data_IF_570770944273
#
_entry.id   IF_570770944273
#
_cell.length_a   1.000
_cell.length_b   1.000
_cell.length_c   1.000
_cell.angle_alpha   90.00
_cell.angle_beta   90.00
_cell.angle_gamma   90.00
#
_symmetry.space_group_name_H-M   'P 1'
#
loop_
_entity.id
_entity.type
_entity.pdbx_description
1 polymer ?
#
# COMPACT_ATOMS: atom_id res chain seq x y z
N UNK A 1 16.20 14.46 -10.36
CA UNK A 1 15.74 13.06 -10.62
C UNK A 1 15.55 12.41 -9.25
N UNK A 2 13.84 13.01 -9.03
CA UNK A 2 13.42 12.57 -7.83
C UNK A 2 12.78 11.40 -8.38
N UNK A 3 12.85 10.30 -8.96
CA UNK A 3 12.16 8.95 -9.06
C UNK A 3 12.16 8.13 -8.32
N UNK A 4 13.01 7.87 -7.53
CA UNK A 4 13.75 6.25 -6.56
C UNK A 4 12.36 6.66 -5.74
N UNK A 5 11.40 7.46 -4.91
CA UNK A 5 10.31 7.97 -4.38
C UNK A 5 8.82 7.36 -4.78
N UNK A 6 8.74 7.52 -6.14
CA UNK A 6 7.52 7.20 -6.52
C UNK A 6 7.74 5.34 -7.17
N UNK A 7 8.46 5.01 -7.54
CA UNK A 7 8.69 3.70 -7.89
C UNK A 7 8.76 2.91 -6.68
N UNK A 8 9.35 3.20 -5.47
CA UNK A 8 9.04 2.96 -3.93
C UNK A 8 7.48 2.73 -3.50
N UNK A 9 7.40 3.82 -3.84
CA UNK A 9 5.76 4.29 -3.57
C UNK A 9 4.58 3.12 -4.37
N UNK A 10 5.28 3.19 -5.36
CA UNK A 10 3.35 2.42 -6.49
C UNK A 10 4.08 0.72 -6.24
N UNK A 11 5.37 0.51 -5.63
CA UNK A 11 5.90 -1.48 -5.70
C UNK A 11 5.33 -1.51 -3.77
N UNK A 12 5.32 -0.49 -2.76
CA UNK A 12 4.54 -0.89 -1.44
C UNK A 12 3.30 -0.52 -1.52
N UNK A 13 2.56 0.26 -1.97
CA UNK A 13 1.21 0.62 -2.70
C UNK A 13 0.20 -1.00 -3.39
N UNK A 14 1.56 -1.65 -4.61
CA UNK A 14 0.79 -3.17 -5.05
C UNK A 14 0.89 -3.59 -4.03
N UNK A 15 2.16 -4.31 -3.19
CA UNK A 15 2.40 -5.33 -1.82
C UNK A 15 1.52 -5.03 -1.12
N UNK A 16 1.09 -4.06 -0.64
CA UNK A 16 -0.53 -3.77 0.06
C UNK A 16 -1.66 -4.47 -0.42
N UNK A 17 -2.03 -3.81 -1.67
CA UNK A 17 -2.92 -4.39 -2.43
C UNK A 17 -3.18 -5.86 -2.08
N UNK A 18 -2.24 -6.77 -3.01
CA UNK A 18 -1.82 -8.23 -2.76
C UNK A 18 -2.05 -8.71 -1.50
N UNK A 19 -1.44 -8.23 -0.37
CA UNK A 19 -2.11 -8.53 1.15
C UNK A 19 -3.38 -8.23 1.80
N UNK A 20 -4.14 -7.06 1.17
CA UNK A 20 -5.42 -7.19 1.54
C UNK A 20 -6.17 -7.32 1.05
N UNK A 21 -6.21 -7.69 -0.69
CA UNK A 21 -7.06 -8.90 -1.34
C UNK A 21 -6.96 -10.25 -0.78
N UNK A 22 -5.60 -10.37 -0.45
CA UNK A 22 -5.61 -12.22 -0.18
C UNK A 22 -6.43 -12.25 1.47
N UNK A 23 -5.97 -11.20 2.25
CA UNK A 23 -7.10 -11.31 3.37
C UNK A 23 -8.80 -11.08 3.18
N UNK A 24 -9.54 -11.04 2.06
CA UNK A 24 -10.62 -10.54 1.62
C UNK A 24 -10.98 -9.40 2.30
N UNK A 25 -10.57 -8.31 2.20
CA UNK A 25 -10.81 -7.06 2.56
C UNK A 25 -10.66 -6.52 0.97
N UNK A 26 -12.22 -5.72 1.12
CA UNK A 26 -12.97 -5.11 -0.12
C UNK A 26 -12.44 -3.52 -0.04
N UNK A 27 -11.00 -3.48 -0.27
CA UNK A 27 -10.13 -2.26 -0.16
C UNK A 27 -9.69 -1.98 -1.52
N UNK A 28 -9.27 -0.77 -1.86
CA UNK A 28 -8.36 -0.55 -3.00
C UNK A 28 -7.28 0.84 -2.92
N UNK A 29 -5.83 0.96 -3.44
CA UNK A 29 -4.84 1.87 -3.29
C UNK A 29 -4.51 2.71 -4.57
N UNK A 30 -4.58 4.16 -4.40
CA UNK A 30 -4.04 5.06 -5.21
C UNK A 30 -3.40 5.87 -4.73
N UNK A 31 -2.83 6.10 -5.81
CA UNK A 31 -1.46 7.28 -5.35
C UNK A 31 -2.14 8.81 -6.21
N UNK A 32 -2.37 9.84 -5.67
CA UNK A 32 -2.40 10.93 -5.63
C UNK A 32 -1.62 12.27 -5.48
N UNK A 33 -1.45 13.05 -6.40
CA UNK A 33 -0.15 13.78 -6.31
C UNK A 33 -0.82 15.37 -6.56
N UNK A 34 -2.18 14.98 -6.80
CA UNK A 34 -2.42 16.53 -7.22
C UNK A 34 -2.40 17.63 -6.27
N UNK A 35 -2.08 17.81 -5.20
CA UNK A 35 -2.32 18.75 -3.89
C UNK A 35 -0.42 19.57 -3.93
N UNK A 36 0.28 18.59 -4.78
CA UNK A 36 1.97 18.73 -4.68
C UNK A 36 2.31 17.91 -4.10
N UNK A 37 2.15 16.67 -3.11
CA UNK A 37 2.33 16.35 -1.81
C UNK A 37 1.67 14.71 -2.34
N UNK A 38 2.73 13.60 -2.83
CA UNK A 38 2.15 12.83 -2.87
C UNK A 38 1.42 11.61 -1.55
N UNK A 39 0.26 11.13 -1.86
CA UNK A 39 -0.32 10.72 -0.99
C UNK A 39 -1.21 9.08 -1.29
N UNK A 40 -1.05 8.36 -0.69
CA UNK A 40 -2.03 7.16 -1.03
C UNK A 40 -3.44 6.89 -0.42
N UNK A 41 -4.55 7.19 -1.17
CA UNK A 41 -5.88 7.05 -0.95
C UNK A 41 -6.46 5.45 -0.62
N UNK A 42 -7.00 5.52 0.22
CA UNK A 42 -7.70 4.13 0.62
C UNK A 42 -8.92 3.74 0.23
N UNK A 43 -9.43 3.13 -0.73
CA UNK A 43 -10.84 3.15 -1.38
C UNK A 43 -11.51 2.26 -1.00
N UNK A 44 -12.69 2.05 -0.66
CA UNK A 44 -13.68 1.00 -0.14
C UNK A 44 -14.03 0.39 -1.36
N UNK A 45 -13.91 -0.68 -2.15
CA UNK A 45 -14.23 -1.26 -3.06
C UNK A 45 -15.88 -1.72 -3.31
N UNK A 46 -16.09 -2.09 -1.95
CA UNK A 46 -17.96 -1.57 -1.90
C UNK A 46 -18.56 -0.54 -2.55
N UNK A 47 -18.32 0.54 -1.65
CA UNK A 47 -19.29 1.95 -2.37
C UNK A 47 -17.97 2.73 -3.42
N UNK A 48 -17.04 2.06 -3.33
CA UNK A 48 -16.29 4.02 -4.43
C UNK A 48 -15.24 4.88 -3.45
N UNK A 49 -15.83 4.97 -2.00
CA UNK A 49 -15.45 6.03 -1.84
C UNK A 49 -14.21 5.60 -0.69
N UNK A 50 -13.28 7.11 -0.76
CA UNK A 50 -12.34 7.35 -0.46
C UNK A 50 -12.57 7.28 1.25
N UNK A 51 -11.99 6.47 2.12
CA UNK A 51 -12.53 5.94 3.77
C UNK A 51 -11.03 6.85 4.34
N UNK A 52 -9.87 6.64 3.92
CA UNK A 52 -8.69 7.32 4.56
C UNK A 52 -7.54 7.99 3.16
N UNK A 53 -7.08 8.54 3.73
CA UNK A 53 -5.17 9.09 2.78
C UNK A 53 -3.87 8.39 3.71
N UNK A 54 -3.49 8.36 3.26
CA UNK A 54 -1.64 7.75 4.17
C UNK A 54 -0.84 8.93 3.32
N UNK A 55 0.25 9.69 3.69
CA UNK A 55 1.54 9.91 3.25
C UNK A 55 2.23 8.96 2.59
N UNK A 56 2.82 9.09 1.84
CA UNK A 56 3.93 7.95 1.26
C UNK A 56 4.68 7.80 2.50
N UNK A 57 5.16 8.42 3.23
CA UNK A 57 6.11 7.84 4.45
C UNK A 57 5.48 6.58 5.06
N UNK A 58 3.79 6.86 5.25
CA UNK A 58 3.00 5.92 6.19
C UNK A 58 2.76 4.52 5.26
N UNK A 59 2.50 4.75 3.73
CA UNK A 59 2.35 3.65 2.79
C UNK A 59 3.62 2.40 2.98
N UNK A 60 4.66 3.52 2.85
CA UNK A 60 5.96 2.53 2.72
C UNK A 60 6.63 1.66 3.97
N UNK A 61 6.19 2.47 5.39
CA UNK A 61 6.10 1.69 6.53
C UNK A 61 5.67 0.81 6.40
N UNK A 62 3.98 0.56 6.07
CA UNK A 62 2.84 -0.07 5.94
C UNK A 62 3.54 -1.27 5.16
N UNK A 63 3.80 -1.33 3.58
CA UNK A 63 4.68 -2.00 3.27
C UNK A 63 5.44 -3.07 3.81
N UNK A 64 6.34 -2.06 4.53
CA UNK A 64 7.37 -3.11 4.68
C UNK A 64 7.25 -3.93 6.36
N UNK A 65 6.62 -3.73 6.93
CA UNK A 65 5.31 -4.52 7.74
C UNK A 65 4.79 -5.66 7.39
N UNK A 66 4.19 -5.28 6.14
CA UNK A 66 3.27 -6.37 5.85
C UNK A 66 4.53 -7.52 4.94
N UNK A 67 5.49 -6.59 4.02
CA UNK A 67 6.37 -7.33 3.74
C UNK A 67 7.26 -8.90 4.90
N UNK A 68 7.36 -8.01 5.98
CA UNK A 68 8.46 -8.96 7.05
C UNK A 68 7.38 -9.94 7.32
N UNK A 69 5.80 -9.53 7.71
CA UNK A 69 4.96 -10.44 8.00
C UNK A 69 4.88 -11.57 7.26
N UNK A 70 4.88 -11.39 5.76
CA UNK A 70 4.66 -12.30 4.98
C UNK A 70 5.97 -13.02 4.94
N UNK A 71 7.07 -12.82 5.09
CA UNK A 71 7.98 -13.50 5.17
C UNK A 71 8.49 -14.00 6.40
N UNK A 72 7.67 -14.08 7.51
CA UNK A 72 8.15 -14.99 8.39
C UNK A 72 7.06 -16.59 8.59
N UNK A 73 5.69 -16.08 7.66
CA UNK A 73 4.92 -16.82 7.18
C UNK A 73 5.48 -17.97 6.21
N UNK A 74 6.11 -17.70 5.36
CA UNK A 74 6.96 -18.48 4.63
C UNK A 74 8.13 -19.08 5.24
N UNK A 75 9.06 -18.14 5.87
CA UNK A 75 10.24 -19.06 6.89
C UNK A 75 9.33 -20.88 7.75
N UNK A 76 8.91 -20.84 7.89
CA UNK A 76 8.43 -21.42 8.75
C UNK A 76 8.01 -23.14 8.33
N UNK A 77 8.72 -23.63 7.09
CA UNK A 77 8.41 -24.69 6.14
C UNK A 77 10.32 -25.08 6.01
N UNK A 78 10.94 -25.29 6.60
CA UNK A 78 12.46 -26.41 6.62
C UNK A 78 12.19 -27.58 7.35
#
# INVERSE_FOLDING_TARGET
>A
MDKPKRAELEQAVTDIREFVQSSKRNLDFSIDDSTGRVVVKVIATESGEVIRQLPSEAALKLAASLSDASSLLFDGKA
#
